data_IF_150637630322
#
_entry.id   IF_150637630322
#
_cell.length_a   1.000
_cell.length_b   1.000
_cell.length_c   1.000
_cell.angle_alpha   90.00
_cell.angle_beta   90.00
_cell.angle_gamma   90.00
#
_symmetry.space_group_name_H-M   'P 1'
#
loop_
_entity.id
_entity.type
_entity.pdbx_description
1 polymer ?
#
# COMPACT_ATOMS: atom_id res chain seq x y z
N UNK A 1 2.67 -3.10 9.64
CA UNK A 1 3.96 -2.79 10.14
C UNK A 1 4.54 -4.21 9.98
N UNK A 2 6.07 -4.34 9.26
CA UNK A 2 6.63 -5.61 9.64
C UNK A 2 7.96 -5.31 10.61
N UNK A 3 8.37 -5.53 11.22
CA UNK A 3 9.31 -4.75 12.30
C UNK A 3 10.42 -5.77 12.46
N UNK A 4 11.74 -6.21 11.57
CA UNK A 4 12.65 -7.03 11.95
C UNK A 4 12.57 -7.03 13.60
N UNK A 5 12.68 -8.45 13.83
CA UNK A 5 13.23 -8.85 15.73
C UNK A 5 12.59 -8.00 16.71
N UNK A 6 11.07 -8.08 16.42
CA UNK A 6 10.49 -6.56 17.24
C UNK A 6 10.50 -7.23 18.81
N UNK A 7 10.32 -8.28 19.02
CA UNK A 7 10.63 -8.34 20.63
C UNK A 7 11.79 -8.64 21.05
N UNK A 8 12.98 -8.39 20.44
CA UNK A 8 14.50 -8.33 21.09
C UNK A 8 14.10 -6.94 21.56
N UNK A 9 13.44 -5.91 20.79
CA UNK A 9 14.03 -4.71 21.51
C UNK A 9 13.15 -4.66 22.80
N UNK A 10 12.17 -5.05 23.16
CA UNK A 10 11.50 -4.99 24.01
C UNK A 10 12.03 -4.53 25.75
N UNK A 11 12.39 -4.21 26.85
CA UNK A 11 12.54 -4.10 27.86
C UNK A 11 12.04 -4.65 28.73
N UNK A 12 12.64 -5.99 30.03
CA UNK A 12 12.28 -6.40 30.89
C UNK A 12 12.25 -5.82 31.82
N UNK A 13 10.69 -6.00 32.05
CA UNK A 13 10.60 -5.30 33.77
C UNK A 13 11.08 -6.03 34.85
N UNK A 14 11.32 -6.98 34.50
CA UNK A 14 11.85 -8.42 35.82
C UNK A 14 13.41 -9.10 35.31
N UNK A 15 13.66 -9.43 36.33
CA UNK A 15 15.13 -10.22 35.93
C UNK A 15 14.67 -11.52 35.40
N UNK A 16 14.63 -11.80 34.47
CA UNK A 16 15.02 -13.16 33.89
C UNK A 16 16.42 -13.84 33.47
N UNK A 17 16.38 -15.28 33.82
CA UNK A 17 17.32 -16.00 33.47
C UNK A 17 16.81 -17.14 32.85
N UNK A 18 17.80 -17.83 32.05
CA UNK A 18 17.79 -18.82 30.82
C UNK A 18 18.57 -19.66 31.31
N UNK A 19 18.17 -21.12 31.21
CA UNK A 19 19.51 -21.83 31.22
C UNK A 19 20.27 -21.69 29.80
N UNK A 20 21.87 -21.90 30.17
CA UNK A 20 22.67 -21.94 28.96
C UNK A 20 22.47 -22.26 27.28
N UNK A 21 22.52 -22.16 26.21
CA UNK A 21 22.18 -22.92 25.25
C UNK A 21 23.42 -23.65 24.91
N UNK A 22 23.09 -24.89 24.53
CA UNK A 22 23.75 -25.96 23.91
C UNK A 22 24.98 -25.33 23.13
N UNK A 23 26.21 -25.70 23.17
CA UNK A 23 27.58 -25.40 22.61
C UNK A 23 28.50 -24.39 23.38
N UNK A 24 27.60 -23.30 24.93
CA UNK A 24 27.94 -21.99 25.28
C UNK A 24 28.22 -22.40 26.79
N UNK A 25 28.51 -23.64 26.89
CA UNK A 25 28.77 -24.68 28.72
C UNK A 25 30.10 -24.58 28.41
N UNK A 26 30.63 -23.89 29.29
CA UNK A 26 32.14 -24.13 30.20
C UNK A 26 32.37 -25.21 30.70
N UNK A 27 33.12 -25.97 30.89
CA UNK A 27 34.06 -27.06 31.74
C UNK A 27 34.21 -26.65 33.39
N UNK A 28 33.98 -25.51 33.77
CA UNK A 28 33.73 -25.35 35.27
C UNK A 28 32.47 -24.69 35.41
N UNK A 29 31.39 -24.66 34.32
CA UNK A 29 30.03 -23.92 34.41
C UNK A 29 28.62 -24.39 34.74
N UNK A 30 28.82 -25.77 35.16
CA UNK A 30 27.62 -26.88 35.28
C UNK A 30 25.94 -26.20 36.03
N UNK A 31 26.64 -25.08 36.93
CA UNK A 31 25.30 -24.48 37.47
C UNK A 31 25.23 -22.99 36.89
N UNK A 32 25.82 -22.05 35.52
CA UNK A 32 25.47 -21.05 35.34
C UNK A 32 24.98 -21.02 34.71
N UNK A 33 23.48 -19.81 34.65
CA UNK A 33 22.53 -19.12 33.97
C UNK A 33 22.70 -17.89 33.41
N UNK A 34 22.00 -17.78 32.19
CA UNK A 34 22.25 -16.46 31.44
C UNK A 34 21.12 -15.51 32.36
N UNK A 35 21.68 -14.16 32.51
CA UNK A 35 20.67 -13.35 32.89
C UNK A 35 20.51 -12.70 31.65
N UNK A 36 19.28 -12.40 30.85
CA UNK A 36 18.36 -11.79 30.28
C UNK A 36 18.30 -10.30 30.09
N UNK A 37 19.02 -9.55 29.13
CA UNK A 37 19.02 -7.92 29.17
C UNK A 37 17.79 -7.47 28.14
N UNK A 38 16.89 -8.28 27.29
CA UNK A 38 16.01 -7.91 26.66
C UNK A 38 15.00 -9.29 26.52
N UNK A 39 13.69 -8.69 26.10
CA UNK A 39 12.81 -9.59 25.65
C UNK A 39 13.28 -10.38 24.84
N UNK A 40 12.95 -11.89 24.95
CA UNK A 40 13.43 -13.15 23.92
C UNK A 40 12.12 -13.64 23.01
N UNK A 41 12.21 -14.39 22.13
CA UNK A 41 10.61 -15.26 21.77
C UNK A 41 11.34 -16.16 22.58
N UNK A 42 9.41 -16.42 22.64
CA UNK A 42 9.14 -17.49 23.78
C UNK A 42 8.63 -17.37 25.17
N UNK A 43 8.85 -16.08 26.22
CA UNK A 43 8.82 -15.38 26.73
C UNK A 43 7.72 -14.89 26.47
N UNK A 44 6.93 -15.42 27.72
CA UNK A 44 5.31 -14.92 28.18
C UNK A 44 5.12 -13.13 27.79
N UNK A 45 6.01 -12.32 28.30
CA UNK A 45 5.65 -11.15 28.30
C UNK A 45 6.40 -10.40 27.22
N UNK A 46 6.68 -11.06 25.91
CA UNK A 46 7.68 -10.47 24.84
C UNK A 46 6.79 -9.62 24.56
N UNK A 47 5.77 -9.96 24.52
CA UNK A 47 4.43 -8.94 23.04
C UNK A 47 4.32 -8.04 23.53
N UNK A 48 4.09 -7.67 25.31
CA UNK A 48 3.79 -7.22 25.88
C UNK A 48 4.53 -6.02 26.08
N UNK A 49 6.06 -6.97 26.90
CA UNK A 49 6.97 -5.51 25.91
C UNK A 49 7.41 -4.98 24.92
N UNK A 50 6.92 -5.64 24.17
CA UNK A 50 7.78 -4.73 22.81
C UNK A 50 6.31 -3.89 22.75
N UNK A 51 5.23 -3.91 22.53
CA UNK A 51 4.01 -3.15 23.08
C UNK A 51 4.28 -1.75 23.68
N UNK A 52 4.49 -1.82 25.30
CA UNK A 52 5.20 -0.84 25.61
C UNK A 52 5.94 -0.17 25.05
N UNK A 53 7.18 -0.40 24.61
CA UNK A 53 8.62 -0.16 24.08
C UNK A 53 7.92 1.09 22.80
N UNK A 54 6.86 0.22 21.89
CA UNK A 54 6.04 0.91 20.74
C UNK A 54 5.58 1.61 21.38
N UNK A 55 4.58 1.70 22.13
CA UNK A 55 3.48 3.04 22.31
C UNK A 55 4.30 4.13 22.68
N UNK A 56 5.37 3.94 23.57
CA UNK A 56 6.46 5.09 24.46
C UNK A 56 6.71 5.58 22.66
N UNK A 57 7.53 4.97 22.24
CA UNK A 57 8.01 5.88 20.77
C UNK A 57 7.63 6.46 19.88
N UNK A 58 5.80 5.71 19.59
CA UNK A 58 5.25 6.37 18.39
C UNK A 58 4.41 7.66 19.27
N UNK A 59 4.21 7.33 20.82
CA UNK A 59 3.67 8.63 21.39
C UNK A 59 4.71 9.48 21.48
N UNK A 60 6.00 9.26 21.69
CA UNK A 60 7.18 10.69 21.78
C UNK A 60 7.03 11.03 19.87
N UNK A 61 6.68 10.72 19.34
CA UNK A 61 6.93 11.15 17.58
C UNK A 61 5.58 11.96 17.39
N UNK A 62 4.63 11.95 18.88
CA UNK A 62 3.31 13.02 18.65
C UNK A 62 1.95 12.23 17.89
N UNK A 63 2.31 10.72 18.20
CA UNK A 63 1.09 9.92 17.64
C UNK A 63 0.62 9.61 18.60
N UNK A 64 -1.39 9.88 18.37
CA UNK A 64 -1.86 9.30 19.78
C UNK A 64 -2.47 8.10 19.45
N UNK A 65 -2.76 7.37 20.04
CA UNK A 65 -3.50 5.70 20.09
C UNK A 65 -4.84 6.27 20.11
N UNK A 66 -5.19 5.34 19.35
CA UNK A 66 -6.56 5.13 19.23
C UNK A 66 -7.63 4.31 19.89
N UNK A 67 -8.78 5.06 20.26
CA UNK A 67 -9.62 4.69 21.36
C UNK A 67 -10.06 3.29 21.66
N UNK A 68 -10.70 2.96 19.95
CA UNK A 68 -11.75 2.12 19.50
C UNK A 68 -10.50 0.62 19.46
N UNK A 69 -9.18 0.75 18.75
CA UNK A 69 -8.15 -0.04 18.67
C UNK A 69 -6.91 0.82 18.76
N UNK A 70 -6.61 -0.01 19.78
CA UNK A 70 -5.21 0.33 20.88
C UNK A 70 -3.66 -0.21 19.98
N UNK A 71 -4.27 -1.12 18.30
CA UNK A 71 -3.40 -1.51 17.66
C UNK A 71 -3.36 0.17 16.45
N UNK A 72 -3.95 0.82 16.01
CA UNK A 72 -3.84 1.97 15.50
C UNK A 72 -3.23 3.61 16.23
N UNK A 73 -2.39 4.12 15.51
CA UNK A 73 -2.41 4.99 16.18
C UNK A 73 -2.05 6.30 15.14
N UNK A 74 -2.77 7.52 15.20
CA UNK A 74 -2.92 8.19 14.25
C UNK A 74 -2.27 9.66 14.79
N UNK A 75 -1.52 10.42 14.01
CA UNK A 75 -0.92 11.91 13.87
C UNK A 75 -1.72 12.66 13.00
N UNK A 76 -2.10 14.13 13.35
CA UNK A 76 -2.81 14.89 12.65
C UNK A 76 -0.99 16.13 12.11
N UNK A 77 -1.22 16.00 10.85
CA UNK A 77 -0.53 16.52 10.44
C UNK A 77 -0.45 17.85 9.85
N UNK A 78 -1.59 18.00 9.57
CA UNK A 78 -2.31 19.28 9.49
C UNK A 78 -3.67 19.14 7.95
N UNK A 79 -2.93 20.21 6.84
CA UNK A 79 -4.14 19.65 6.05
C UNK A 79 -4.15 18.46 4.84
N UNK A 80 -4.44 17.78 4.68
CA UNK A 80 -4.72 16.71 3.77
C UNK A 80 -4.59 17.11 2.44
N UNK A 81 -3.31 17.19 1.86
CA UNK A 81 -3.19 17.52 0.04
C UNK A 81 -3.20 16.22 -0.79
N UNK A 82 -3.18 14.67 0.15
CA UNK A 82 -3.26 13.85 -0.83
C UNK A 82 -3.74 12.76 0.60
N UNK A 83 -4.78 11.87 -0.45
CA UNK A 83 -4.69 10.27 -0.07
C UNK A 83 -4.62 9.24 -1.00
N UNK A 84 -3.79 8.32 -0.51
CA UNK A 84 -3.28 7.00 -1.86
C UNK A 84 -3.57 7.71 -3.50
N UNK A 85 -2.80 9.18 -3.08
CA UNK A 85 -1.82 9.22 -4.47
C UNK A 85 -3.15 10.51 -4.88
N UNK A 86 -4.42 10.69 -4.72
CA UNK A 86 -5.06 11.28 -5.02
C UNK A 86 -4.58 12.08 -4.69
N UNK A 87 -5.02 13.90 -5.06
CA UNK A 87 -4.52 14.94 -4.71
C UNK A 87 -5.64 15.35 -4.31
N UNK A 88 -5.94 16.49 -3.21
CA UNK A 88 -7.40 17.07 -2.58
C UNK A 88 -7.03 18.57 -3.12
N UNK A 89 -7.50 18.80 -3.77
CA UNK A 89 -7.95 20.37 -3.93
C UNK A 89 -9.23 21.15 -3.14
N UNK A 90 -8.74 21.93 -2.17
CA UNK A 90 -9.97 22.35 -1.22
C UNK A 90 -9.56 23.95 -1.54
N UNK A 91 -10.65 24.47 -2.04
CA UNK A 91 -11.27 26.31 -1.66
C UNK A 91 -12.18 26.28 -0.59
N UNK A 92 -12.26 26.29 0.70
CA UNK A 92 -12.78 27.01 1.66
C UNK A 92 -13.41 28.37 1.73
N UNK A 93 -13.26 29.47 0.94
CA UNK A 93 -13.87 30.27 0.40
C UNK A 93 -15.24 29.67 -0.53
N UNK A 94 -14.87 29.44 -1.57
CA UNK A 94 -15.82 28.45 -2.28
C UNK A 94 -16.61 27.63 -1.73
N UNK A 95 -16.23 27.09 -1.17
CA UNK A 95 -16.46 25.51 -0.01
C UNK A 95 -16.51 25.16 -1.17
N UNK A 96 -15.26 24.75 -2.10
CA UNK A 96 -15.37 23.50 -2.94
C UNK A 96 -14.35 22.79 -2.79
N UNK A 97 -14.57 21.25 -2.52
CA UNK A 97 -13.81 19.94 -2.89
C UNK A 97 -13.50 19.73 -3.69
N UNK A 98 -12.41 18.89 -4.65
CA UNK A 98 -11.71 18.11 -5.42
C UNK A 98 -11.12 17.76 -4.77
N UNK A 99 -11.16 16.10 -6.14
CA UNK A 99 -10.26 15.19 -6.45
C UNK A 99 -9.74 15.24 -7.49
N UNK A 100 -8.60 15.19 -7.72
CA UNK A 100 -7.31 14.63 -8.96
C UNK A 100 -6.53 13.36 -9.02
N UNK A 101 -6.81 12.89 -9.98
CA UNK A 101 -5.92 11.62 -10.09
C UNK A 101 -5.06 12.06 -11.26
N UNK A 102 -4.70 13.17 -11.51
CA UNK A 102 -3.88 13.43 -12.75
C UNK A 102 -2.57 12.80 -12.62
N UNK A 103 -1.42 13.27 -11.39
CA UNK A 103 -0.78 12.23 -11.19
C UNK A 103 -0.66 10.67 -11.98
N UNK A 104 -1.90 10.08 -11.83
CA UNK A 104 -2.07 8.56 -11.47
C UNK A 104 -1.99 8.15 -12.96
N UNK A 105 -3.21 9.42 -13.79
CA UNK A 105 -3.12 9.13 -15.35
C UNK A 105 -2.32 9.76 -15.89
N UNK A 106 -1.01 10.56 -15.70
CA UNK A 106 -0.10 10.65 -16.50
C UNK A 106 1.13 9.46 -16.32
N UNK A 107 1.23 9.11 -15.12
CA UNK A 107 2.12 7.15 -15.41
C UNK A 107 0.74 6.53 -15.84
N UNK A 108 -0.11 6.43 -16.18
CA UNK A 108 -0.94 5.01 -17.14
C UNK A 108 -0.73 5.52 -18.38
N UNK A 109 -0.97 6.71 -18.98
CA UNK A 109 -0.30 7.32 -20.18
C UNK A 109 1.13 6.84 -20.46
N UNK A 110 2.44 7.19 -19.88
CA UNK A 110 3.61 6.84 -20.11
C UNK A 110 4.01 5.60 -19.77
N UNK A 111 3.34 4.51 -19.22
CA UNK A 111 3.49 3.00 -19.27
C UNK A 111 3.01 2.46 -20.28
N UNK A 112 2.00 2.69 -20.96
CA UNK A 112 1.66 2.62 -22.11
C UNK A 112 1.53 3.02 -22.83
N UNK A 113 2.55 4.10 -23.32
CA UNK A 113 3.23 5.06 -24.54
C UNK A 113 2.10 5.31 -24.98
N UNK A 114 1.30 5.94 -24.80
CA UNK A 114 0.13 6.70 -25.25
C UNK A 114 0.45 8.42 -24.34
N UNK A 115 1.53 9.00 -24.54
CA UNK A 115 1.27 10.09 -23.66
C UNK A 115 1.03 11.45 -24.93
N UNK A 116 1.50 10.83 -26.24
CA UNK A 116 0.90 11.93 -27.14
C UNK A 116 -0.38 11.75 -27.83
N UNK A 117 -1.46 10.76 -27.62
CA UNK A 117 -2.71 10.36 -28.18
C UNK A 117 -3.23 11.79 -28.22
N UNK A 118 -4.04 11.56 -29.29
CA UNK A 118 -4.90 12.82 -29.24
C UNK A 118 -6.48 12.82 -28.07
N UNK A 119 -6.31 13.55 -27.77
CA UNK A 119 -7.65 14.13 -27.44
C UNK A 119 -9.23 13.94 -27.50
N UNK A 120 -9.74 13.16 -26.76
CA UNK A 120 -11.14 13.11 -27.68
C UNK A 120 -12.39 12.93 -26.53
N UNK A 121 -13.40 13.76 -26.82
CA UNK A 121 -14.35 14.62 -26.39
C UNK A 121 -15.23 13.14 -25.66
N UNK A 122 -15.40 12.39 -26.25
CA UNK A 122 -16.34 10.79 -26.50
C UNK A 122 -15.00 9.94 -26.76
N UNK A 123 -14.34 8.49 -26.19
CA UNK A 123 -13.48 7.75 -26.73
C UNK A 123 -14.33 6.62 -27.56
N UNK A 124 -16.20 6.91 -27.18
CA UNK A 124 -17.23 5.67 -28.00
C UNK A 124 -18.18 6.57 -28.26
N UNK A 125 -19.20 6.61 -28.70
CA UNK A 125 -20.56 7.10 -29.09
C UNK A 125 -21.66 5.75 -29.17
N UNK A 126 -22.72 6.26 -28.87
CA UNK A 126 -23.78 5.35 -28.71
C UNK A 126 -23.66 5.13 -29.94
N UNK A 127 -23.62 3.56 -29.97
CA UNK A 127 -23.75 2.67 -31.53
C UNK A 127 -22.96 1.98 -31.88
N UNK A 128 -21.92 2.43 -31.37
CA UNK A 128 -20.28 1.44 -31.80
C UNK A 128 -20.25 0.22 -31.01
N UNK A 129 -20.01 -0.71 -31.81
CA UNK A 129 -19.76 -2.09 -31.30
C UNK A 129 -18.43 -2.61 -31.74
N UNK A 130 -18.36 -3.14 -30.74
CA UNK A 130 -16.84 -3.87 -31.30
C UNK A 130 -17.41 -5.32 -31.42
N UNK A 131 -16.15 -5.76 -32.51
CA UNK A 131 -16.61 -6.99 -33.22
C UNK A 131 -15.38 -7.88 -33.94
N UNK A 132 -15.41 -8.95 -34.22
CA UNK A 132 -14.15 -9.68 -34.49
C UNK A 132 -13.65 -9.04 -35.70
N UNK A 133 -14.41 -8.26 -36.70
CA UNK A 133 -13.63 -7.73 -37.33
C UNK A 133 -11.99 -6.83 -37.25
N UNK A 134 -12.03 -6.13 -35.97
CA UNK A 134 -11.33 -5.37 -34.92
C UNK A 134 -10.42 -6.18 -34.80
N UNK A 135 -10.45 -7.57 -34.53
CA UNK A 135 -9.32 -8.71 -34.14
C UNK A 135 -8.34 -8.67 -35.46
N UNK A 136 -6.82 -8.97 -34.37
CA UNK A 136 -5.70 -9.22 -35.54
C UNK A 136 -6.23 -10.16 -36.43
N UNK A 137 -5.83 -9.59 -38.08
CA UNK A 137 -6.25 -10.66 -39.26
C UNK A 137 -5.04 -11.59 -39.51
N UNK A 138 -3.87 -10.93 -39.37
CA UNK A 138 -2.60 -11.56 -40.40
C UNK A 138 -1.39 -12.00 -38.53
N UNK A 139 -0.60 -12.70 -39.03
CA UNK A 139 0.43 -13.13 -38.00
C UNK A 139 1.52 -12.08 -37.55
N UNK A 140 1.77 -10.99 -38.26
CA UNK A 140 2.07 -9.74 -37.84
C UNK A 140 1.33 -9.14 -36.99
N UNK A 141 0.21 -8.83 -37.13
CA UNK A 141 -1.02 -7.78 -36.11
C UNK A 141 -0.99 -9.01 -34.77
N UNK A 142 -0.80 -10.02 -35.11
CA UNK A 142 -0.82 -11.06 -33.55
C UNK A 142 0.39 -10.54 -32.83
N UNK A 143 1.64 -10.65 -33.72
CA UNK A 143 2.85 -10.43 -32.70
C UNK A 143 2.99 -9.29 -32.45
N UNK A 144 2.32 -8.29 -32.77
CA UNK A 144 1.98 -6.37 -32.20
C UNK A 144 1.29 -7.12 -31.27
N UNK A 145 -0.14 -7.19 -31.21
CA UNK A 145 -0.86 -7.30 -30.11
C UNK A 145 -0.21 -8.51 -29.07
N UNK A 146 0.29 -9.35 -29.00
CA UNK A 146 1.33 -9.97 -28.07
C UNK A 146 2.07 -9.01 -26.64
N UNK A 147 2.58 -8.09 -27.23
CA UNK A 147 3.31 -6.94 -26.49
C UNK A 147 1.88 -6.00 -26.24
N UNK A 148 1.21 -5.95 -26.10
CA UNK A 148 -0.11 -5.22 -25.55
C UNK A 148 -0.43 -5.81 -24.28
N UNK A 149 -0.36 -5.47 -23.03
CA UNK A 149 -0.85 -5.76 -22.13
C UNK A 149 -2.13 -5.27 -21.58
N UNK A 150 -3.36 -5.81 -22.81
CA UNK A 150 -4.79 -5.26 -22.92
C UNK A 150 -5.46 -5.27 -21.69
N UNK A 151 -5.21 -6.29 -20.60
CA UNK A 151 -6.20 -6.65 -19.48
C UNK A 151 -5.55 -5.75 -18.05
N UNK A 152 -4.01 -5.68 -18.37
CA UNK A 152 -3.36 -4.41 -17.48
C UNK A 152 -3.92 -2.53 -17.56
N UNK A 153 -4.20 -2.48 -19.02
CA UNK A 153 -4.60 -1.17 -19.33
C UNK A 153 -5.63 -0.74 -18.97
N UNK A 154 -6.73 -2.43 -19.33
CA UNK A 154 -7.92 -1.65 -18.58
C UNK A 154 -8.34 -1.74 -17.49
N UNK A 155 -7.53 -2.49 -16.62
CA UNK A 155 -7.45 -2.62 -15.18
C UNK A 155 -7.23 -1.81 -14.38
N UNK A 156 -5.98 -0.63 -15.25
CA UNK A 156 -5.49 1.16 -14.71
C UNK A 156 -6.08 1.63 -15.00
N UNK A 157 -7.42 1.80 -16.10
CA UNK A 157 -8.44 2.47 -16.48
C UNK A 157 -9.86 2.36 -15.34
N UNK A 158 -9.98 1.06 -15.01
CA UNK A 158 -10.82 0.88 -14.07
C UNK A 158 -10.55 1.39 -12.84
N UNK A 159 -9.36 1.45 -12.61
CA UNK A 159 -9.03 1.99 -10.58
C UNK A 159 -9.10 3.37 -10.84
N UNK A 160 -9.04 4.06 -12.45
CA UNK A 160 -9.05 5.92 -12.17
C UNK A 160 -10.73 5.90 -12.48
N UNK A 161 -10.97 5.09 -13.02
CA UNK A 161 -12.68 4.97 -12.76
C UNK A 161 -13.36 4.92 -11.32
N UNK A 162 -12.92 4.28 -10.44
CA UNK A 162 -13.47 4.09 -9.03
C UNK A 162 -13.20 4.82 -8.37
N UNK A 163 -12.18 5.70 -8.21
CA UNK A 163 -11.63 6.39 -7.15
C UNK A 163 -12.02 8.15 -7.86
N UNK A 164 -12.26 8.51 -9.22
CA UNK A 164 -12.75 9.94 -9.27
C UNK A 164 -13.53 10.10 -9.81
N UNK A 165 -14.29 8.75 -10.76
CA UNK A 165 -14.73 8.66 -11.63
C UNK A 165 -15.26 10.00 -12.75
N UNK A 166 -13.72 9.37 -13.57
CA UNK A 166 -13.73 10.59 -14.93
C UNK A 166 -14.95 9.91 -15.27
N UNK A 167 -15.25 10.39 -16.48
CA UNK A 167 -16.69 10.19 -17.70
C UNK A 167 -15.68 9.34 -18.91
N UNK A 168 -15.74 7.97 -18.45
CA UNK A 168 -14.91 6.57 -19.43
C UNK A 168 -15.44 5.76 -18.23
N UNK A 169 -16.53 5.47 -17.69
CA UNK A 169 -17.26 4.75 -17.26
C UNK A 169 -18.03 3.14 -18.26
N UNK A 170 -18.43 4.44 -19.35
CA UNK A 170 -19.19 3.20 -20.16
C UNK A 170 -17.86 2.66 -21.05
N UNK A 171 -16.75 3.26 -21.57
CA UNK A 171 -16.15 2.83 -21.94
C UNK A 171 -14.75 1.88 -21.56
N UNK A 172 -14.99 2.14 -19.86
CA UNK A 172 -13.99 1.03 -19.35
C UNK A 172 -15.13 -0.28 -19.37
N UNK A 173 -15.91 -0.05 -19.60
CA UNK A 173 -17.55 -1.31 -19.31
C UNK A 173 -17.80 -1.87 -20.10
N UNK A 174 -17.36 -1.38 -21.58
CA UNK A 174 -17.30 -2.32 -22.94
C UNK A 174 -16.08 -3.06 -23.18
N UNK A 175 -14.77 -2.05 -22.58
CA UNK A 175 -13.48 -2.87 -22.99
C UNK A 175 -13.25 -4.12 -21.94
N UNK A 176 -13.89 -3.90 -20.70
CA UNK A 176 -13.77 -4.95 -19.95
C UNK A 176 -14.39 -6.49 -20.16
N UNK A 177 -15.39 -6.28 -21.35
CA UNK A 177 -16.05 -7.64 -21.54
C UNK A 177 -15.35 -8.47 -22.35
N UNK A 178 -14.10 -7.82 -23.25
CA UNK A 178 -13.54 -8.54 -24.12
C UNK A 178 -12.46 -9.17 -23.81
#
# INVERSE_FOLDING_TARGET
MDVKTAFLNGELDKEVYMKQPEGFTSSDGEQLVCKLKKSIYGLKQASRQWHLKFHNIISSFGFEENVMDQCIYLKDMGEVFYVIGIKIHRDRFQGILGLSQETYINKVLERFRMKNCSPSVSPIVKGDRFNLNQCPKNDLQREQMKNIQYASTVGSLMYALVCTRPNIALVVGMLGRY
#
